data_IF_966628000551
#
_entry.id   IF_966628000551
#
_cell.length_a   1.000
_cell.length_b   1.000
_cell.length_c   1.000
_cell.angle_alpha   90.00
_cell.angle_beta   90.00
_cell.angle_gamma   90.00
#
_symmetry.space_group_name_H-M   'P 1'
#
loop_
_entity.id
_entity.type
_entity.pdbx_description
1 polymer ?
#
# COMPACT_ATOMS: atom_id res chain seq x y z
N UNK A 1 -12.72 -19.13 -18.96
CA UNK A 1 -11.62 -18.87 -20.26
C UNK A 1 -12.31 -18.74 -21.24
N UNK A 2 -12.54 -17.64 -22.34
CA UNK A 2 -13.30 -18.10 -23.39
C UNK A 2 -12.58 -19.51 -24.58
N UNK A 3 -13.13 -19.40 -25.68
CA UNK A 3 -12.87 -20.23 -26.50
C UNK A 3 -11.09 -20.56 -26.71
N UNK A 4 -10.94 -21.37 -26.66
CA UNK A 4 -9.42 -22.07 -26.16
C UNK A 4 -8.78 -23.28 -27.65
N UNK A 5 -7.91 -22.77 -27.86
CA UNK A 5 -7.27 -24.09 -28.71
C UNK A 5 -6.02 -24.26 -28.62
N UNK A 6 -5.38 -25.32 -28.38
CA UNK A 6 -4.04 -26.36 -27.45
C UNK A 6 -3.51 -26.93 -28.45
N UNK A 7 -2.10 -26.49 -29.30
CA UNK A 7 -1.61 -27.33 -30.40
C UNK A 7 -0.23 -27.34 -29.67
N UNK A 8 -0.32 -29.24 -29.58
CA UNK A 8 1.11 -29.77 -29.27
C UNK A 8 1.98 -29.56 -30.26
N UNK A 9 3.22 -28.93 -29.71
CA UNK A 9 4.42 -28.59 -31.00
C UNK A 9 5.19 -29.82 -30.51
N UNK A 10 5.70 -30.18 -29.38
CA UNK A 10 6.19 -30.99 -28.84
C UNK A 10 5.83 -32.00 -27.89
N UNK A 11 6.84 -33.15 -27.67
CA UNK A 11 6.38 -33.67 -25.78
C UNK A 11 6.35 -32.63 -24.73
N UNK A 12 6.79 -31.76 -24.68
CA UNK A 12 7.03 -30.39 -23.64
C UNK A 12 6.65 -29.58 -23.92
N UNK A 13 6.51 -28.63 -25.22
CA UNK A 13 6.34 -27.77 -25.67
C UNK A 13 4.45 -27.69 -26.50
N UNK A 14 3.69 -26.77 -25.72
CA UNK A 14 2.60 -26.52 -26.43
C UNK A 14 2.02 -25.10 -26.45
N UNK A 15 1.39 -24.75 -27.52
CA UNK A 15 1.10 -23.11 -27.99
C UNK A 15 -0.24 -23.18 -28.10
N UNK A 16 -1.22 -22.51 -27.06
CA UNK A 16 -2.08 -22.27 -26.75
C UNK A 16 -2.44 -20.45 -26.69
N UNK A 17 -3.61 -20.72 -27.71
CA UNK A 17 -4.40 -19.44 -28.33
C UNK A 17 -5.87 -18.99 -27.39
N UNK A 18 -5.96 -18.23 -26.31
CA UNK A 18 -6.28 -17.81 -25.96
C UNK A 18 -7.91 -16.57 -26.57
N UNK A 19 -9.12 -16.87 -26.49
CA UNK A 19 -9.69 -15.45 -26.68
C UNK A 19 -10.11 -15.25 -25.32
N UNK A 20 -10.17 -14.00 -24.85
CA UNK A 20 -10.87 -13.17 -23.61
C UNK A 20 -10.99 -11.69 -23.91
N UNK A 21 -12.21 -11.73 -23.92
CA UNK A 21 -13.08 -10.59 -24.49
C UNK A 21 -12.96 -10.61 -26.02
N UNK A 22 -12.60 -9.44 -26.26
CA UNK A 22 -12.49 -9.34 -28.06
C UNK A 22 -11.31 -9.53 -28.37
N UNK A 23 -10.21 -9.92 -27.67
CA UNK A 23 -8.85 -9.83 -28.20
C UNK A 23 -8.54 -11.67 -28.06
N UNK A 24 -7.40 -12.36 -29.06
CA UNK A 24 -6.82 -13.35 -28.78
C UNK A 24 -5.69 -13.43 -28.20
N UNK A 25 -5.35 -14.04 -27.15
CA UNK A 25 -3.70 -13.80 -26.75
C UNK A 25 -3.22 -15.41 -27.10
N UNK A 26 -1.97 -15.25 -27.34
CA UNK A 26 -1.32 -16.77 -27.68
C UNK A 26 -0.12 -16.64 -26.72
N UNK A 27 0.11 -17.86 -26.14
CA UNK A 27 1.30 -18.25 -25.63
C UNK A 27 1.47 -19.91 -25.47
N UNK A 28 2.91 -19.77 -25.33
CA UNK A 28 3.53 -21.07 -25.33
C UNK A 28 4.10 -21.50 -23.80
N UNK A 29 3.14 -22.92 -23.16
CA UNK A 29 3.71 -23.67 -22.35
C UNK A 29 4.97 -24.38 -22.25
N UNK A 30 5.78 -24.94 -21.76
CA UNK A 30 6.69 -25.77 -21.79
C UNK A 30 7.63 -25.90 -20.63
N UNK A 31 7.59 -27.51 -20.69
CA UNK A 31 8.65 -28.07 -19.11
C UNK A 31 9.87 -28.09 -19.43
N UNK A 32 10.52 -27.33 -18.93
CA UNK A 32 11.74 -27.38 -18.95
C UNK A 32 12.27 -27.57 -17.53
N UNK A 33 13.32 -29.27 -17.48
CA UNK A 33 13.85 -29.42 -15.93
C UNK A 33 12.49 -29.29 -14.86
N UNK A 34 11.71 -29.51 -15.34
CA UNK A 34 10.53 -29.69 -13.74
C UNK A 34 10.32 -28.83 -13.40
N UNK A 35 10.20 -27.51 -14.40
CA UNK A 35 9.64 -26.30 -14.07
C UNK A 35 8.62 -25.78 -15.58
N UNK A 36 7.54 -25.42 -15.00
CA UNK A 36 6.29 -25.20 -16.13
C UNK A 36 6.78 -23.23 -16.51
N UNK A 37 7.55 -23.34 -18.03
CA UNK A 37 7.94 -22.08 -18.52
C UNK A 37 6.86 -21.69 -19.39
N UNK A 38 5.91 -20.13 -18.81
CA UNK A 38 4.93 -19.91 -20.16
C UNK A 38 5.46 -18.48 -20.26
N UNK A 39 5.37 -18.59 -22.01
CA UNK A 39 5.64 -17.38 -22.26
C UNK A 39 4.89 -16.98 -23.54
N UNK A 40 4.28 -15.47 -22.67
CA UNK A 40 3.23 -14.90 -23.42
C UNK A 40 3.52 -14.00 -24.64
N UNK A 41 3.20 -13.96 -26.08
CA UNK A 41 3.43 -13.09 -26.84
C UNK A 41 2.31 -12.06 -27.02
N UNK A 42 2.84 -11.42 -27.31
CA UNK A 42 2.15 -9.53 -27.63
C UNK A 42 1.13 -9.32 -26.21
N UNK A 43 1.38 -9.78 -24.88
CA UNK A 43 0.33 -9.46 -23.89
C UNK A 43 0.83 -7.95 -23.29
N UNK A 44 2.63 -7.72 -23.06
CA UNK A 44 3.40 -7.22 -22.09
C UNK A 44 2.35 -5.88 -21.50
N UNK A 45 1.13 -5.45 -22.06
CA UNK A 45 0.49 -4.58 -21.98
C UNK A 45 -1.22 -4.49 -21.28
N UNK A 46 -1.09 -5.80 -21.98
CA UNK A 46 -2.52 -6.24 -20.82
C UNK A 46 -2.65 -6.55 -19.64
N UNK A 47 -2.62 -6.17 -18.58
CA UNK A 47 -2.38 -5.96 -16.98
C UNK A 47 -3.45 -6.87 -16.23
N UNK A 48 -4.61 -7.07 -16.98
CA UNK A 48 -5.69 -7.81 -16.48
C UNK A 48 -6.01 -9.13 -17.41
N UNK A 49 -5.16 -9.54 -18.34
CA UNK A 49 -5.03 -10.75 -19.10
C UNK A 49 -3.75 -11.63 -18.29
N UNK A 50 -2.61 -10.58 -17.68
CA UNK A 50 -1.52 -11.37 -16.86
C UNK A 50 -1.86 -11.49 -15.55
N UNK A 51 -2.59 -10.86 -14.67
CA UNK A 51 -2.99 -11.23 -13.40
C UNK A 51 -4.34 -12.16 -13.74
N UNK A 52 -5.20 -12.56 -14.85
CA UNK A 52 -6.12 -13.48 -14.85
C UNK A 52 -5.53 -14.74 -15.07
N UNK A 53 -4.59 -15.06 -16.12
CA UNK A 53 -3.32 -15.71 -15.98
C UNK A 53 -3.13 -15.87 -14.87
N UNK A 54 -2.06 -15.82 -14.34
CA UNK A 54 -1.57 -15.96 -13.15
C UNK A 54 -2.58 -16.47 -12.10
N UNK A 55 -3.97 -15.96 -11.85
CA UNK A 55 -4.30 -16.56 -10.96
C UNK A 55 -5.45 -18.21 -11.32
N UNK A 56 -5.25 -17.96 -12.36
CA UNK A 56 -5.20 -19.64 -13.11
C UNK A 56 -4.38 -20.43 -12.60
N UNK A 57 -3.46 -20.34 -13.16
CA UNK A 57 -2.18 -21.21 -12.97
C UNK A 57 -2.20 -21.40 -11.50
N UNK A 58 -2.05 -20.43 -10.52
CA UNK A 58 -1.78 -20.75 -9.31
C UNK A 58 -3.01 -21.40 -8.63
N UNK A 59 -4.65 -21.02 -9.33
CA UNK A 59 -5.47 -21.99 -8.66
C UNK A 59 -4.78 -23.18 -9.01
N UNK A 60 -4.82 -23.68 -10.45
CA UNK A 60 -4.74 -25.20 -11.09
C UNK A 60 -3.16 -26.27 -9.96
N UNK A 61 -1.73 -25.09 -9.86
CA UNK A 61 -1.21 -25.56 -9.16
C UNK A 61 -1.19 -25.73 -8.27
N UNK A 62 -1.78 -25.29 -7.29
CA UNK A 62 -2.06 -25.38 -5.43
C UNK A 62 -3.17 -25.93 -5.22
N UNK A 63 -4.27 -25.79 -6.08
CA UNK A 63 -5.47 -26.56 -5.77
C UNK A 63 -5.44 -27.84 -4.69
N UNK A 64 -6.48 -27.44 -3.69
CA UNK A 64 -6.63 -28.83 -2.13
C UNK A 64 -7.40 -29.00 -2.63
N UNK A 65 -8.48 -29.12 -3.55
CA UNK A 65 -9.78 -29.52 -4.07
C UNK A 65 -10.92 -29.27 -3.07
N UNK A 66 -10.63 -28.35 -2.50
CA UNK A 66 -11.77 -28.19 -0.84
C UNK A 66 -12.90 -27.68 -1.78
N UNK A 67 -13.39 -28.02 -2.62
CA UNK A 67 -15.04 -27.73 -3.53
C UNK A 67 -15.46 -26.25 -3.17
N UNK A 68 -15.05 -25.34 -2.12
CA UNK A 68 -15.75 -23.86 -2.24
C UNK A 68 -15.77 -23.10 -3.42
N UNK A 69 -14.94 -23.41 -4.46
CA UNK A 69 -15.31 -22.53 -5.99
C UNK A 69 -16.08 -23.32 -6.94
N UNK A 70 -16.61 -24.50 -6.12
CA UNK A 70 -17.25 -25.16 -6.79
C UNK A 70 -19.15 -24.73 -6.60
N UNK A 71 -18.97 -25.04 -5.24
CA UNK A 71 -20.33 -24.29 -4.52
C UNK A 71 -20.98 -23.11 -4.58
N UNK A 72 -19.30 -22.21 -4.75
CA UNK A 72 -19.68 -20.68 -4.98
C UNK A 72 -19.94 -20.29 -6.52
N UNK A 73 -19.87 -21.53 -7.40
CA UNK A 73 -20.15 -21.16 -8.83
C UNK A 73 -21.71 -21.04 -9.14
N UNK A 74 -22.41 -19.39 -9.52
CA UNK A 74 -23.74 -19.35 -10.17
C UNK A 74 -24.11 -20.14 -10.68
N UNK A 75 -23.54 -20.51 -11.76
CA UNK A 75 -24.09 -21.71 -12.93
C UNK A 75 -23.68 -23.27 -12.73
N UNK A 76 -22.73 -23.31 -11.62
CA UNK A 76 -22.36 -24.85 -11.50
C UNK A 76 -21.66 -25.29 -12.62
N UNK A 77 -20.61 -24.30 -13.14
CA UNK A 77 -20.28 -24.80 -14.44
C UNK A 77 -18.73 -24.90 -14.08
N UNK A 78 -18.49 -25.13 -12.61
CA UNK A 78 -16.35 -25.39 -12.65
C UNK A 78 -16.67 -26.38 -11.87
N UNK A 79 -15.77 -27.44 -12.06
CA UNK A 79 -15.46 -28.73 -11.12
C UNK A 79 -14.17 -28.81 -10.60
N UNK A 80 -13.66 -29.30 -9.60
CA UNK A 80 -12.44 -29.32 -8.54
C UNK A 80 -12.29 -30.75 -8.54
N UNK A 81 -12.56 -31.83 -8.73
CA UNK A 81 -12.65 -33.12 -8.50
C UNK A 81 -13.03 -33.69 -9.69
N UNK A 82 -11.60 -34.60 -10.33
CA UNK A 82 -10.68 -34.92 -9.61
C UNK A 82 -9.66 -33.87 -10.16
N UNK A 83 -9.68 -33.17 -10.62
CA UNK A 83 -9.28 -31.71 -11.30
C UNK A 83 -9.79 -30.84 -11.50
N UNK A 84 -9.50 -29.78 -11.54
CA UNK A 84 -9.75 -28.25 -11.78
C UNK A 84 -10.67 -27.94 -13.20
N UNK A 85 -11.84 -28.40 -13.66
CA UNK A 85 -12.15 -28.15 -14.92
C UNK A 85 -13.17 -27.33 -15.31
N UNK A 86 -14.15 -26.51 -16.42
CA UNK A 86 -15.35 -25.58 -16.34
C UNK A 86 -15.67 -26.31 -17.64
N UNK A 87 -17.15 -26.52 -17.55
CA UNK A 87 -17.99 -26.61 -18.84
C UNK A 87 -18.38 -24.81 -19.02
N UNK A 88 -17.51 -24.93 -20.53
CA UNK A 88 -17.43 -23.85 -20.92
C UNK A 88 -19.06 -23.36 -21.74
N UNK A 89 -19.78 -24.40 -22.12
CA UNK A 89 -21.79 -24.47 -22.13
C UNK A 89 -22.05 -23.51 -20.95
N UNK A 90 -21.63 -23.73 -19.91
CA UNK A 90 -22.60 -23.10 -17.92
C UNK A 90 -21.95 -21.98 -17.74
N UNK A 91 -20.63 -21.81 -18.25
CA UNK A 91 -19.82 -20.98 -17.57
C UNK A 91 -20.35 -19.27 -18.41
N UNK A 92 -20.70 -18.76 -17.32
CA UNK A 92 -20.92 -16.90 -17.70
C UNK A 92 -20.22 -15.76 -17.43
N UNK A 93 -19.12 -16.48 -17.33
CA UNK A 93 -18.22 -15.73 -17.45
C UNK A 93 -17.80 -14.68 -16.01
N UNK A 94 -18.63 -15.20 -15.37
CA UNK A 94 -18.55 -13.92 -13.53
C UNK A 94 -17.09 -13.64 -12.85
N UNK A 95 -16.37 -14.92 -13.41
CA UNK A 95 -14.95 -14.76 -12.61
C UNK A 95 -15.20 -15.30 -10.82
N UNK A 96 -16.45 -15.35 -10.31
CA UNK A 96 -16.16 -15.62 -9.08
C UNK A 96 -15.35 -16.56 -8.43
N UNK A 97 -15.06 -17.49 -9.24
CA UNK A 97 -14.03 -19.05 -8.89
C UNK A 97 -12.78 -18.24 -9.30
N UNK A 98 -12.13 -17.10 -9.82
CA UNK A 98 -11.10 -16.46 -9.32
C UNK A 98 -11.06 -15.34 -8.54
N UNK A 99 -11.91 -15.02 -7.80
CA UNK A 99 -11.62 -13.95 -6.71
C UNK A 99 -11.85 -14.79 -5.66
N UNK A 100 -10.41 -14.36 -4.87
CA UNK A 100 -10.06 -14.99 -3.73
C UNK A 100 -10.60 -14.60 -2.64
N UNK A 101 -11.18 -14.00 -2.47
CA UNK A 101 -10.71 -13.00 -0.83
C UNK A 101 -11.57 -13.11 0.07
N UNK A 102 -12.95 -13.68 -0.13
CA UNK A 102 -14.14 -13.63 0.89
C UNK A 102 -14.58 -15.08 1.39
N UNK A 103 -14.17 -16.07 0.27
CA UNK A 103 -14.71 -17.35 0.48
C UNK A 103 -13.24 -18.19 0.61
N UNK A 104 -12.28 -17.97 0.37
CA UNK A 104 -10.72 -18.04 0.13
C UNK A 104 -10.29 -19.21 -0.23
N UNK A 105 -10.14 -19.70 -1.27
CA UNK A 105 -8.97 -20.87 -1.63
C UNK A 105 -7.89 -21.30 -0.05
N UNK A 106 -8.38 -22.18 0.80
CA UNK A 106 -7.82 -22.78 2.08
C UNK A 106 -6.55 -22.26 2.27
N UNK A 107 -5.54 -23.03 0.33
CA UNK A 107 -4.12 -22.91 0.32
C UNK A 107 -3.98 -21.31 0.55
N UNK A 108 -4.34 -20.49 -0.28
CA UNK A 108 -4.20 -18.78 -0.13
C UNK A 108 -4.10 -18.24 0.88
N UNK A 109 -5.20 -18.32 1.79
CA UNK A 109 -5.43 -17.82 3.28
C UNK A 109 -4.49 -18.58 4.28
N UNK A 110 -3.97 -19.84 3.71
CA UNK A 110 -2.93 -20.64 4.36
C UNK A 110 -1.29 -20.20 4.40
N UNK A 111 -1.11 -19.55 3.48
CA UNK A 111 0.03 -19.48 2.82
C UNK A 111 0.31 -17.67 3.46
N UNK A 112 -1.03 -17.13 3.64
CA UNK A 112 -1.28 -15.72 3.89
C UNK A 112 -1.00 -15.79 5.70
N UNK A 113 -1.29 -16.85 6.11
CA UNK A 113 -1.38 -16.87 7.67
C UNK A 113 -0.22 -17.01 8.32
N UNK A 114 0.89 -17.72 7.50
CA UNK A 114 1.89 -18.39 7.44
C UNK A 114 2.94 -16.97 7.70
N UNK A 115 2.41 -16.26 6.77
CA UNK A 115 3.40 -15.02 6.26
C UNK A 115 3.48 -14.08 7.31
N UNK A 116 1.75 -13.84 8.03
CA UNK A 116 1.22 -13.15 8.88
C UNK A 116 2.17 -14.26 10.74
N UNK A 117 2.09 -14.96 10.58
CA UNK A 117 2.62 -15.78 11.95
C UNK A 117 4.29 -15.02 12.19
N UNK A 118 4.98 -15.16 11.37
CA UNK A 118 6.74 -14.88 10.81
C UNK A 118 6.66 -13.49 11.70
N UNK A 119 5.78 -12.83 12.08
CA UNK A 119 5.79 -11.26 12.94
C UNK A 119 4.98 -11.35 13.49
N UNK A 120 5.39 -12.14 14.60
CA UNK A 120 4.83 -12.06 16.56
C UNK A 120 4.63 -10.98 16.38
N UNK A 121 3.50 -9.88 17.63
CA UNK A 121 3.45 -9.25 18.37
C UNK A 121 4.61 -9.07 19.05
N UNK A 122 5.55 -9.95 19.39
CA UNK A 122 6.69 -9.34 20.59
C UNK A 122 8.02 -9.03 20.01
N UNK A 123 7.87 -8.81 18.87
CA UNK A 123 8.77 -7.68 18.21
C UNK A 123 8.82 -6.00 17.80
N UNK A 124 7.99 -5.68 18.65
CA UNK A 124 7.91 -4.18 18.70
C UNK A 124 8.97 -3.89 19.56
N UNK A 125 9.92 -3.12 19.01
CA UNK A 125 11.10 -2.93 19.51
C UNK A 125 11.33 -1.87 20.12
N UNK A 126 11.16 -1.65 21.98
CA UNK A 126 11.15 0.05 22.89
C UNK A 126 11.79 0.88 22.08
N UNK A 127 13.06 0.73 21.15
CA UNK A 127 13.35 1.55 20.34
C UNK A 127 12.82 2.32 19.05
N UNK A 128 12.06 1.23 18.64
CA UNK A 128 11.22 2.11 17.36
C UNK A 128 10.47 3.70 17.61
N UNK A 129 9.49 3.76 18.87
CA UNK A 129 9.09 5.12 19.41
C UNK A 129 10.35 5.78 20.09
N UNK A 130 10.92 5.05 20.90
CA UNK A 130 11.93 5.97 21.56
C UNK A 130 12.82 7.13 20.83
N UNK A 131 13.53 6.88 19.47
CA UNK A 131 14.29 7.20 18.99
C UNK A 131 13.85 8.52 18.28
N UNK A 132 12.54 8.48 18.21
CA UNK A 132 12.09 10.34 18.57
C UNK A 132 12.14 11.17 19.55
N UNK A 133 12.21 10.97 20.63
CA UNK A 133 11.84 11.25 22.01
C UNK A 133 11.05 12.27 22.37
N UNK A 134 10.60 13.99 22.16
CA UNK A 134 9.76 14.98 22.40
C UNK A 134 9.54 15.82 21.22
N UNK A 135 10.98 15.54 20.21
CA UNK A 135 10.72 16.47 18.59
C UNK A 135 10.16 15.92 17.72
N UNK A 136 9.22 16.56 17.34
CA UNK A 136 8.98 16.05 16.03
C UNK A 136 8.87 16.40 14.73
N UNK A 137 8.65 16.21 13.58
CA UNK A 137 9.18 15.91 12.46
C UNK A 137 8.79 17.72 11.84
N UNK A 138 9.96 18.80 11.56
CA UNK A 138 9.27 19.94 11.60
C UNK A 138 9.60 20.43 10.46
N UNK A 139 8.60 21.12 9.13
CA UNK A 139 8.43 22.08 8.02
C UNK A 139 10.55 22.71 8.01
N UNK A 140 10.95 22.98 8.79
CA UNK A 140 11.50 24.06 9.08
C UNK A 140 13.02 23.45 8.83
N UNK A 141 12.88 22.01 9.30
CA UNK A 141 14.01 21.32 9.23
C UNK A 141 14.33 20.81 8.00
N UNK A 142 13.43 20.25 7.27
CA UNK A 142 12.79 19.95 6.09
C UNK A 142 13.57 21.01 5.03
N UNK A 143 12.98 21.91 5.31
CA UNK A 143 12.88 23.07 4.22
C UNK A 143 14.88 23.57 4.30
N UNK A 144 15.33 23.62 5.82
CA UNK A 144 16.86 23.56 5.75
C UNK A 144 17.51 22.80 4.69
N UNK A 145 17.15 21.48 5.08
CA UNK A 145 17.33 20.41 4.53
C UNK A 145 17.63 20.02 2.71
N UNK A 146 16.28 20.69 2.02
CA UNK A 146 16.47 20.88 0.75
C UNK A 146 17.36 22.11 0.01
N UNK A 147 17.48 22.78 0.95
CA UNK A 147 18.53 23.94 0.57
C UNK A 147 20.00 23.72 -0.24
N UNK A 148 20.38 22.30 0.29
CA UNK A 148 22.08 21.59 0.28
C UNK A 148 21.83 20.01 0.84
N UNK A 149 20.90 19.55 0.29
CA UNK A 149 20.48 18.06 0.61
C UNK A 149 21.97 16.77 0.87
N UNK A 150 23.09 16.59 0.00
CA UNK A 150 23.78 16.23 -0.21
C UNK A 150 24.77 16.84 1.14
N UNK A 151 25.21 17.99 1.70
CA UNK A 151 25.81 18.39 2.76
C UNK A 151 25.23 18.29 3.73
N UNK A 152 23.77 18.61 4.24
CA UNK A 152 23.46 19.34 5.02
C UNK A 152 23.66 18.35 6.42
N UNK A 153 23.65 17.27 6.44
CA UNK A 153 23.80 16.51 7.37
C UNK A 153 24.67 16.32 7.83
N UNK A 154 25.67 16.45 7.29
CA UNK A 154 27.27 16.52 7.29
C UNK A 154 28.07 17.47 8.21
N UNK A 155 27.50 18.73 7.44
CA UNK A 155 27.93 20.01 8.00
C UNK A 155 27.28 21.59 7.90
N UNK A 156 26.06 21.64 7.16
CA UNK A 156 24.72 22.70 8.04
C UNK A 156 24.10 22.78 8.96
N UNK A 157 23.35 21.23 9.00
CA UNK A 157 22.81 20.54 9.96
C UNK A 157 23.24 21.28 11.61
N UNK A 158 24.56 20.94 11.32
CA UNK A 158 25.26 21.42 13.50
C UNK A 158 24.99 23.02 13.73
N UNK A 159 24.61 23.69 12.68
CA UNK A 159 24.40 25.34 12.74
C UNK A 159 22.89 25.94 13.03
N UNK A 160 21.92 24.62 12.48
CA UNK A 160 20.84 25.00 12.62
C UNK A 160 19.96 23.59 13.91
N UNK A 161 20.61 22.67 14.04
CA UNK A 161 19.86 21.85 14.98
C UNK A 161 21.09 21.30 15.88
N UNK A 162 20.86 21.46 17.60
CA UNK A 162 21.89 21.10 17.79
C UNK A 162 22.08 19.39 17.92
N UNK A 163 23.54 19.56 17.87
CA UNK A 163 24.07 18.35 17.06
C UNK A 163 23.92 16.32 17.87
N UNK A 164 23.80 16.44 19.13
CA UNK A 164 23.95 15.63 20.53
C UNK A 164 21.94 15.13 20.79
N UNK A 165 21.02 16.48 20.41
CA UNK A 165 19.78 15.94 20.74
C UNK A 165 19.02 16.06 19.54
N UNK A 166 19.08 16.79 18.59
CA UNK A 166 17.90 17.14 17.18
C UNK A 166 18.24 16.78 16.07
N UNK A 167 19.41 16.63 15.79
CA UNK A 167 20.12 16.18 14.25
C UNK A 167 19.96 14.67 14.14
N UNK A 168 20.13 13.52 15.32
CA UNK A 168 19.66 11.83 15.36
C UNK A 168 18.18 12.30 14.64
N UNK A 169 17.61 13.07 15.72
CA UNK A 169 15.48 12.72 16.16
C UNK A 169 15.59 13.16 14.55
N UNK A 170 16.01 14.01 14.19
CA UNK A 170 15.76 14.55 12.20
C UNK A 170 16.47 13.19 11.29
N UNK A 171 17.64 13.03 11.47
CA UNK A 171 17.83 11.66 10.48
C UNK A 171 16.63 10.84 11.10
N UNK A 172 16.29 10.30 12.13
CA UNK A 172 15.10 9.42 12.65
C UNK A 172 13.55 9.53 11.72
N UNK A 173 13.44 10.75 11.29
CA UNK A 173 12.38 11.43 10.70
C UNK A 173 12.80 11.08 9.07
N UNK A 174 13.77 11.76 8.42
CA UNK A 174 13.86 11.69 7.43
C UNK A 174 14.07 10.21 6.77
N UNK A 175 14.86 9.49 7.43
CA UNK A 175 14.62 7.81 7.41
C UNK A 175 13.11 6.83 7.17
N UNK A 176 12.67 7.60 8.38
CA UNK A 176 11.34 7.22 8.29
C UNK A 176 9.97 7.52 7.16
N UNK A 177 10.46 8.49 6.89
CA UNK A 177 9.71 9.64 5.65
C UNK A 177 10.43 9.12 4.32
N UNK A 178 11.39 8.04 4.23
CA UNK A 178 12.15 7.24 2.79
C UNK A 178 12.73 8.83 2.31
N UNK A 179 13.45 9.87 3.10
CA UNK A 179 13.76 10.56 2.17
C UNK A 179 15.34 10.55 2.38
N UNK A 180 15.71 10.21 3.51
CA UNK A 180 17.42 9.18 2.99
C UNK A 180 17.84 7.99 3.61
N UNK A 181 18.14 7.11 3.32
CA UNK A 181 18.81 6.14 3.04
C UNK A 181 19.39 5.49 4.29
N UNK A 182 18.69 4.45 5.47
CA UNK A 182 19.46 4.18 6.75
C UNK A 182 21.26 4.02 6.32
N UNK A 183 21.91 3.51 5.05
CA UNK A 183 23.26 3.20 4.92
C UNK A 183 24.10 4.42 5.74
N UNK A 184 23.78 5.52 4.52
CA UNK A 184 24.70 6.05 4.28
C UNK A 184 24.30 7.62 4.34
N UNK A 185 22.97 7.60 5.07
CA UNK A 185 22.05 9.21 5.20
C UNK A 185 21.98 10.57 3.95
N UNK A 186 22.46 9.50 2.62
CA UNK A 186 21.88 10.27 1.58
C UNK A 186 20.72 10.46 1.26
N UNK A 187 20.48 11.59 -0.02
CA UNK A 187 19.24 11.54 -0.47
C UNK A 187 19.23 10.06 -1.10
N UNK A 188 17.64 9.69 -0.82
CA UNK A 188 16.81 8.69 -1.74
C UNK A 188 16.32 9.32 -3.17
N UNK A 189 16.20 8.24 -3.97
CA UNK A 189 15.40 8.57 -5.21
C UNK A 189 14.52 9.23 -5.13
N UNK A 190 13.52 8.29 -3.94
CA UNK A 190 11.85 9.56 -3.38
C UNK A 190 12.46 10.93 -3.18
N UNK A 191 13.41 11.11 -2.26
CA UNK A 191 14.19 12.35 -1.93
C UNK A 191 13.73 13.26 -3.26
N UNK A 192 14.94 13.14 -4.14
CA UNK A 192 15.04 13.31 -5.43
C UNK A 192 14.45 14.14 -5.91
N UNK A 193 13.36 12.75 -6.62
CA UNK A 193 12.12 12.78 -7.43
C UNK A 193 10.94 13.78 -6.68
N UNK A 194 10.54 13.85 -5.53
CA UNK A 194 9.64 15.21 -4.98
C UNK A 194 10.29 16.28 -4.36
N UNK A 195 11.43 16.61 -4.94
CA UNK A 195 12.31 17.86 -4.49
C UNK A 195 11.93 19.04 -4.96
N UNK A 196 11.54 19.09 -6.06
CA UNK A 196 10.49 20.18 -6.94
C UNK A 196 9.85 20.11 -6.06
N UNK A 197 8.89 19.25 -5.80
CA UNK A 197 7.21 19.63 -4.89
C UNK A 197 7.28 19.97 -4.04
N UNK A 198 8.70 20.21 -3.36
CA UNK A 198 8.56 20.38 -2.16
C UNK A 198 8.69 21.66 -2.30
N UNK A 199 9.04 23.26 -3.42
CA UNK A 199 8.34 24.30 -3.31
C UNK A 199 7.26 24.65 -4.24
N UNK A 200 6.88 23.66 -4.98
CA UNK A 200 5.92 23.82 -5.92
C UNK A 200 4.13 22.94 -5.41
N UNK A 201 4.56 22.11 -4.95
CA UNK A 201 3.37 21.69 -3.93
C UNK A 201 3.51 21.33 -2.98
N UNK A 202 3.69 21.68 -1.49
CA UNK A 202 4.06 21.01 -0.56
C UNK A 202 2.90 20.49 -0.41
N UNK A 203 1.70 20.60 -0.26
CA UNK A 203 0.56 19.44 0.11
C UNK A 203 1.11 18.16 -0.79
N UNK A 204 1.26 17.93 -1.98
CA UNK A 204 1.55 16.52 -2.46
C UNK A 204 3.12 15.82 -2.02
N UNK A 205 4.27 16.82 -1.30
CA UNK A 205 5.11 16.66 -0.71
C UNK A 205 4.95 15.83 0.25
N UNK A 206 3.94 16.41 1.18
CA UNK A 206 3.75 15.73 2.65
C UNK A 206 2.59 14.87 2.36
N UNK A 207 1.89 14.63 1.19
CA UNK A 207 1.09 13.48 1.22
C UNK A 207 2.01 12.31 1.15
N UNK A 208 3.19 12.48 0.11
CA UNK A 208 3.93 11.29 0.15
C UNK A 208 4.55 10.83 1.37
N UNK A 209 5.17 12.16 2.15
CA UNK A 209 5.70 11.81 3.14
C UNK A 209 5.10 10.90 4.27
N UNK A 210 3.88 11.42 4.56
CA UNK A 210 2.63 10.94 5.44
C UNK A 210 2.59 8.64 4.84
N UNK A 211 2.50 9.10 4.07
CA UNK A 211 2.55 7.68 3.07
C UNK A 211 3.31 6.79 3.82
N UNK A 212 4.40 7.55 3.50
CA UNK A 212 6.04 6.38 4.03
C UNK A 212 5.78 6.18 5.80
N UNK A 213 5.43 7.89 6.31
CA UNK A 213 5.82 7.37 7.89
C UNK A 213 4.42 6.58 8.49
N UNK A 214 3.10 6.24 7.82
CA UNK A 214 2.52 5.51 8.20
C UNK A 214 2.69 3.85 8.00
N UNK A 215 3.73 4.04 6.83
CA UNK A 215 4.26 2.28 6.51
C UNK A 215 5.54 2.19 7.23
N UNK A 216 6.31 3.25 7.52
CA UNK A 216 7.59 2.74 8.26
C UNK A 216 7.95 3.68 9.11
N UNK A 217 6.86 4.04 10.48
CA UNK A 217 7.08 4.33 11.59
C UNK A 217 6.18 3.70 12.58
N UNK A 218 6.62 3.35 13.35
CA UNK A 218 5.41 2.51 13.87
C UNK A 218 4.62 3.60 15.06
N UNK A 219 4.96 4.90 15.27
CA UNK A 219 4.29 5.92 16.09
C UNK A 219 3.29 6.49 15.15
N UNK A 220 3.82 6.64 13.49
CA UNK A 220 2.27 7.09 13.25
C UNK A 220 1.41 6.15 12.55
N UNK A 221 2.34 4.91 11.90
CA UNK A 221 1.12 4.06 12.10
C UNK A 221 0.46 3.77 12.97
N UNK A 222 0.82 3.32 14.23
CA UNK A 222 -0.25 3.25 15.70
C UNK A 222 -1.22 4.20 14.90
N UNK A 223 -0.76 5.58 15.26
CA UNK A 223 -1.70 6.87 15.09
C UNK A 223 -2.83 6.88 13.85
N UNK A 224 -2.29 6.12 13.02
CA UNK A 224 -3.14 6.38 11.65
C UNK A 224 -4.23 5.04 11.77
N UNK A 225 -3.97 4.27 12.53
CA UNK A 225 -4.54 2.87 12.69
C UNK A 225 -5.25 2.78 13.87
N UNK A 226 -4.96 3.38 15.28
CA UNK A 226 -5.81 3.69 16.24
C UNK A 226 -6.89 4.76 16.36
N UNK A 227 -6.91 6.02 16.00
CA UNK A 227 -7.57 7.61 15.97
C UNK A 227 -8.44 7.50 14.87
N UNK A 228 -9.62 7.33 14.94
CA UNK A 228 -10.81 7.72 14.15
C UNK A 228 -10.49 9.10 13.49
N UNK A 229 -11.46 9.29 12.26
CA UNK A 229 -11.70 10.66 11.97
C UNK A 229 -13.16 11.23 12.73
N UNK A 230 -12.76 12.52 12.51
CA UNK A 230 -13.36 13.35 12.88
C UNK A 230 -14.13 13.38 14.75
N UNK A 231 -13.27 13.00 15.33
CA UNK A 231 -13.36 12.89 16.70
C UNK A 231 -12.25 13.47 17.30
N UNK A 232 -12.75 14.54 18.07
CA UNK A 232 -11.38 15.31 18.93
C UNK A 232 -11.00 13.78 20.22
N UNK A 233 -9.86 13.73 19.94
CA UNK A 233 -9.04 13.53 21.34
C UNK A 233 -8.26 14.25 21.74
N UNK A 234 -8.92 14.27 23.14
CA UNK A 234 -7.80 14.49 23.90
C UNK A 234 -6.53 14.00 24.36
N UNK A 235 -5.41 14.92 24.86
CA UNK A 235 -4.19 14.39 25.22
C UNK A 235 -4.27 12.51 25.97
N UNK A 236 -5.29 12.69 27.07
CA UNK A 236 -5.53 11.89 28.29
C UNK A 236 -6.09 10.67 27.38
N UNK A 237 -6.86 10.83 26.39
CA UNK A 237 -7.72 9.96 25.40
C UNK A 237 -6.31 8.97 24.87
N UNK A 238 -5.82 9.80 24.12
CA UNK A 238 -4.38 9.42 23.58
C UNK A 238 -3.41 8.64 23.93
N UNK A 239 -3.39 8.85 24.94
CA UNK A 239 -2.13 8.39 26.31
C UNK A 239 -2.41 6.65 26.33
N UNK A 240 -4.04 7.00 26.57
CA UNK A 240 -4.72 5.64 27.52
C UNK A 240 -5.00 4.59 26.16
N UNK A 241 -4.99 5.08 25.14
CA UNK A 241 -5.11 4.27 23.37
C UNK A 241 -3.72 3.82 23.20
N UNK A 242 -2.63 4.57 23.77
CA UNK A 242 -1.36 4.41 23.68
C UNK A 242 -0.91 3.44 24.49
N UNK A 243 -1.43 3.16 25.60
CA UNK A 243 -1.05 2.44 27.06
C UNK A 243 -0.86 1.36 26.90
N UNK A 244 -2.52 0.92 26.24
CA UNK A 244 -3.40 -0.14 25.65
C UNK A 244 -1.88 -0.99 24.92
N UNK A 245 -2.11 -0.21 23.67
CA UNK A 245 -1.18 -0.90 22.04
C UNK A 245 0.25 -1.03 22.92
N UNK A 246 0.95 -0.24 23.52
CA UNK A 246 2.33 -0.32 23.90
C UNK A 246 2.46 -0.27 25.54
N UNK A 247 1.69 -1.46 25.56
CA UNK A 247 1.90 -1.83 27.12
C UNK A 247 3.00 -2.24 27.85
N UNK A 248 3.94 -2.76 27.34
CA UNK A 248 5.37 -2.94 27.62
C UNK A 248 6.18 -1.88 27.73
N UNK A 249 5.85 -0.84 27.37
CA UNK A 249 7.01 0.34 26.69
C UNK A 249 6.46 0.96 28.17
N UNK A 250 7.93 1.90 28.82
CA UNK A 250 7.78 2.74 30.17
C UNK A 250 6.42 4.09 29.78
N UNK A 251 5.82 4.26 30.91
CA UNK A 251 4.28 5.47 30.61
C UNK A 251 5.90 6.82 30.08
N UNK A 252 6.58 7.21 30.85
CA UNK A 252 7.44 8.25 30.29
C UNK A 252 8.27 8.00 29.30
N UNK A 253 8.16 7.25 28.31
CA UNK A 253 8.59 6.81 26.91
C UNK A 253 7.67 6.69 25.83
N UNK A 254 6.39 6.18 26.00
CA UNK A 254 4.98 6.69 25.57
C UNK A 254 5.06 8.27 25.35
N UNK A 255 4.84 8.69 26.76
CA UNK A 255 4.88 10.35 26.60
C UNK A 255 5.36 10.93 25.80
N UNK A 256 6.63 10.75 25.66
CA UNK A 256 7.74 11.42 25.20
C UNK A 256 7.44 11.15 23.24
N UNK A 257 7.11 9.77 23.15
CA UNK A 257 6.30 9.30 21.52
C UNK A 257 5.09 10.55 21.37
N UNK A 258 4.37 10.30 22.12
CA UNK A 258 2.93 11.31 21.81
C UNK A 258 3.08 12.87 21.97
N UNK A 259 4.30 13.38 22.35
CA UNK A 259 4.52 14.64 22.75
C UNK A 259 5.57 15.20 21.48
N UNK A 260 6.16 13.96 21.26
CA UNK A 260 6.96 13.73 19.34
C UNK A 260 5.98 14.17 18.00
N UNK A 261 4.76 12.96 18.20
CA UNK A 261 3.57 13.02 17.36
C UNK A 261 3.15 14.30 17.17
N UNK A 262 2.68 15.02 18.44
CA UNK A 262 1.98 16.14 18.89
C UNK A 262 2.28 17.20 18.00
N UNK A 263 4.42 17.37 18.38
CA UNK A 263 4.84 18.24 17.87
C UNK A 263 5.21 18.48 16.33
N UNK A 264 4.95 16.96 15.33
CA UNK A 264 5.19 16.75 14.20
C UNK A 264 3.94 17.65 13.52
N UNK A 265 2.31 17.17 14.39
CA UNK A 265 1.44 17.85 13.55
C UNK A 265 1.75 19.88 13.91
N UNK A 266 1.96 19.98 14.59
CA UNK A 266 1.92 21.27 15.14
C UNK A 266 2.97 22.27 14.15
N UNK A 267 3.98 21.45 13.93
CA UNK A 267 5.22 21.74 13.14
C UNK A 267 5.36 21.78 11.95
N UNK A 268 4.94 20.79 11.38
CA UNK A 268 4.63 20.46 10.03
C UNK A 268 2.74 21.00 9.23
N UNK A 269 3.11 20.28 7.75
CA UNK A 269 1.48 20.82 6.87
C UNK A 269 0.72 19.33 7.50
N UNK A 270 1.78 18.38 7.76
CA UNK A 270 0.60 17.17 8.21
C UNK A 270 -0.36 17.87 9.16
N UNK A 271 -0.58 18.03 9.89
CA UNK A 271 -1.73 18.74 10.73
C UNK A 271 -2.11 19.54 10.39
N UNK A 272 -1.52 20.82 9.94
CA UNK A 272 -2.06 22.52 9.15
C UNK A 272 -2.66 22.14 8.30
N UNK A 273 -2.45 21.44 6.97
CA UNK A 273 -2.63 21.74 5.53
C UNK A 273 -3.05 20.66 5.24
N UNK A 274 -2.93 19.08 5.61
CA UNK A 274 -3.62 18.27 5.29
C UNK A 274 -4.75 17.18 5.90
N UNK A 275 -4.83 18.03 7.43
CA UNK A 275 -5.64 17.79 8.10
C UNK A 275 -5.25 16.20 9.15
N UNK A 276 -4.58 15.55 8.67
CA UNK A 276 -3.93 14.16 9.22
C UNK A 276 -3.86 14.25 10.91
N UNK A 277 -3.88 15.08 11.92
CA UNK A 277 -3.61 15.79 12.76
C UNK A 277 -3.44 17.26 13.14
N UNK A 278 -4.65 17.78 13.30
CA UNK A 278 -4.96 18.82 13.32
C UNK A 278 -4.98 19.18 14.90
N UNK A 279 -4.65 19.76 15.80
CA UNK A 279 -4.24 20.48 17.09
C UNK A 279 -4.93 21.30 17.38
N UNK A 280 -5.87 21.22 18.29
CA UNK A 280 -7.34 21.77 18.71
C UNK A 280 -6.57 22.50 20.04
N UNK A 281 -6.68 23.59 20.34
CA UNK A 281 -6.64 24.00 22.03
C UNK A 281 -8.00 24.90 22.09
N UNK A 282 -8.38 24.73 23.22
CA UNK A 282 -9.73 25.05 23.78
C UNK A 282 -9.43 25.39 25.18
N UNK A 283 -8.79 26.62 25.54
CA UNK A 283 -8.50 27.20 26.58
C UNK A 283 -6.80 26.12 27.35
N UNK A 284 -6.90 25.67 28.38
CA UNK A 284 -5.86 24.68 28.51
C UNK A 284 -5.69 23.52 28.30
N UNK A 285 -6.74 23.21 27.56
CA UNK A 285 -7.51 21.62 27.07
C UNK A 285 -6.66 21.85 25.56
N UNK A 286 -5.88 20.67 25.40
CA UNK A 286 -5.73 20.47 23.74
C UNK A 286 -5.88 18.99 23.63
N UNK A 287 -6.74 19.01 22.36
CA UNK A 287 -7.11 18.03 21.79
C UNK A 287 -6.47 17.56 20.00
N UNK A 288 -6.69 16.62 19.74
CA UNK A 288 -6.23 16.36 18.24
C UNK A 288 -7.36 15.78 17.61
N UNK A 289 -7.70 15.63 16.22
CA UNK A 289 -8.83 15.57 15.15
C UNK A 289 -7.97 15.23 13.97
N UNK A 290 -8.64 13.84 13.30
CA UNK A 290 -8.45 13.63 12.33
C UNK A 290 -9.25 13.95 11.50
N UNK A 291 -8.84 14.98 9.97
CA UNK A 291 -9.84 15.10 9.42
C UNK A 291 -9.78 14.66 8.20
N UNK A 292 -10.78 14.17 7.61
CA UNK A 292 -11.48 13.52 6.12
C UNK A 292 -10.17 14.53 5.19
N UNK A 293 -9.33 14.44 4.03
CA UNK A 293 -8.82 14.54 3.14
C UNK A 293 -9.15 14.01 1.88
N UNK A 294 -10.34 14.75 0.76
CA UNK A 294 -10.47 14.21 -0.24
C UNK A 294 -10.20 14.35 -1.63
N UNK A 295 -8.94 15.51 -1.37
CA UNK A 295 -7.75 16.45 -2.55
C UNK A 295 -6.17 15.60 -2.22
N UNK A 296 -6.54 14.45 -2.98
CA UNK A 296 -5.21 14.11 -2.63
C UNK A 296 -4.93 13.68 -4.10
N UNK A 297 -3.39 14.00 -4.58
CA UNK A 297 -2.74 13.97 -5.85
C UNK A 297 -2.98 12.32 -5.88
N UNK A 298 -3.18 12.13 -7.41
CA UNK A 298 -3.63 11.19 -7.94
C UNK A 298 -2.31 10.37 -7.93
N UNK A 299 -1.18 10.36 -7.83
CA UNK A 299 0.32 10.14 -7.54
C UNK A 299 0.51 9.52 -6.40
N UNK A 300 -0.24 10.34 -5.23
CA UNK A 300 -0.03 10.26 -3.86
C UNK A 300 -1.14 8.76 -3.73
N UNK A 301 -2.56 8.24 -4.66
CA UNK A 301 -3.10 7.34 -4.22
C UNK A 301 -2.63 6.16 -4.68
N UNK A 302 -2.01 6.36 -6.24
CA UNK A 302 -1.35 5.35 -7.01
C UNK A 302 0.04 4.72 -5.68
N UNK A 303 0.70 5.54 -5.26
CA UNK A 303 1.84 5.61 -4.72
C UNK A 303 1.45 4.52 -3.73
N UNK A 304 0.38 5.17 -2.45
CA UNK A 304 -0.48 4.28 -1.36
C UNK A 304 -0.30 2.96 -1.85
N UNK A 305 -1.34 2.72 -2.76
CA UNK A 305 -1.97 1.28 -3.09
C UNK A 305 -0.30 0.41 -3.55
N UNK A 306 0.33 1.01 -4.27
CA UNK A 306 1.71 0.41 -4.64
C UNK A 306 2.68 -0.24 -3.54
N UNK A 307 2.81 0.80 -2.32
CA UNK A 307 3.10 0.64 -0.95
C UNK A 307 2.35 -0.14 -0.32
N UNK A 308 1.08 -0.86 -0.39
CA UNK A 308 0.02 -1.37 0.42
C UNK A 308 0.07 -3.10 -0.75
N UNK A 309 0.19 -3.04 -1.61
CA UNK A 309 0.14 -4.39 -2.50
C UNK A 309 1.73 -5.12 -2.25
N UNK A 310 3.02 -4.05 -1.92
CA UNK A 310 4.17 -4.66 -1.70
C UNK A 310 4.49 -4.99 -0.72
N UNK A 311 3.47 -4.50 0.69
CA UNK A 311 3.66 -4.98 1.72
C UNK A 311 2.95 -6.39 2.01
N UNK A 312 1.68 -6.35 1.36
CA UNK A 312 0.89 -7.27 1.21
C UNK A 312 0.67 -8.57 0.04
N UNK A 313 1.86 -8.45 -0.77
CA UNK A 313 2.71 -9.28 -1.90
C UNK A 313 1.00 -9.46 -2.54
N UNK A 314 0.30 -8.70 -3.01
CA UNK A 314 -1.25 -8.62 -3.23
C UNK A 314 -1.46 -7.34 -4.64
N UNK A 315 -1.13 -7.93 -5.72
CA UNK A 315 -1.62 -6.54 -6.58
C UNK A 315 -3.11 -6.81 -7.16
N UNK A 316 -3.56 -7.23 -6.55
CA UNK A 316 -5.19 -7.51 -7.14
C UNK A 316 -5.78 -7.19 -5.59
N UNK A 317 -6.31 -5.86 -5.52
CA UNK A 317 -7.09 -5.51 -4.41
C UNK A 317 -8.51 -5.22 -4.81
N UNK A 318 -9.15 -4.54 -3.70
CA UNK A 318 -10.85 -4.31 -3.70
C UNK A 318 -11.35 -2.79 -3.31
N UNK A 319 -12.23 -2.12 -3.39
CA UNK A 319 -12.45 -0.40 -2.78
C UNK A 319 -13.08 -1.21 -1.08
N UNK A 320 -13.99 -2.09 -0.90
CA UNK A 320 -14.19 -2.69 0.20
C UNK A 320 -13.24 -2.81 0.67
N UNK A 321 -11.92 -3.28 0.40
CA UNK A 321 -11.09 -3.63 1.80
C UNK A 321 -11.37 -2.71 2.02
N UNK A 322 -10.52 -1.47 1.61
CA UNK A 322 -10.07 0.04 1.88
C UNK A 322 -11.27 0.56 2.85
N UNK A 323 -12.06 -0.01 2.71
CA UNK A 323 -13.54 0.45 3.88
C UNK A 323 -14.34 -0.39 4.75
N UNK A 324 -13.49 -1.18 4.90
CA UNK A 324 -13.67 -2.35 6.19
C UNK A 324 -13.00 -2.24 7.29
N UNK A 325 -14.00 -1.62 8.80
CA UNK A 325 -13.80 -1.37 9.93
C UNK A 325 -12.60 -2.04 10.61
N UNK A 326 -12.69 -3.40 10.00
CA UNK A 326 -10.80 -4.47 10.27
C UNK A 326 -9.84 -4.08 9.65
N UNK A 327 -9.62 -3.05 8.75
CA UNK A 327 -8.96 -2.52 7.99
C UNK A 327 -7.92 -1.11 8.64
N UNK A 328 -6.75 -1.63 8.96
CA UNK A 328 -5.74 -0.80 9.64
C UNK A 328 -4.59 -0.14 8.81
N UNK A 329 -4.64 -0.68 7.52
CA UNK A 329 -3.62 0.27 6.84
C UNK A 329 -4.38 0.42 5.10
N UNK A 330 -3.43 0.92 4.46
CA UNK A 330 -3.45 1.67 3.26
C UNK A 330 -4.33 2.77 3.22
N UNK A 331 -4.72 3.68 1.63
CA UNK A 331 -4.86 5.24 1.58
C UNK A 331 -6.08 5.39 2.67
N UNK A 332 -7.13 4.78 2.10
CA UNK A 332 -8.60 5.57 3.39
C UNK A 332 -8.30 5.41 4.54
N UNK A 333 -7.60 4.78 5.63
CA UNK A 333 -7.01 4.75 6.84
C UNK A 333 -6.06 5.88 6.75
N UNK A 334 -4.81 6.13 5.95
CA UNK A 334 -4.13 6.77 6.13
C UNK A 334 -4.71 8.44 5.71
N UNK A 335 -5.29 8.60 5.25
CA UNK A 335 -6.37 10.04 4.68
C UNK A 335 -7.43 10.58 5.06
N UNK A 336 -8.19 9.13 5.57
CA UNK A 336 -9.83 9.03 5.55
C UNK A 336 -10.65 9.87 4.27
N UNK A 337 -10.43 9.21 3.30
CA UNK A 337 -10.83 9.49 1.75
C UNK A 337 -12.42 8.89 1.44
N UNK A 338 -13.23 9.63 0.99
CA UNK A 338 -14.64 9.63 1.14
C UNK A 338 -14.28 8.31 -0.20
N UNK A 339 -15.50 7.48 -0.32
CA UNK A 339 -15.05 6.42 -1.30
C UNK A 339 -15.60 6.78 -2.36
N UNK A 340 -16.57 7.51 -2.91
CA UNK A 340 -16.86 8.46 -4.05
C UNK A 340 -15.40 9.26 -4.60
N UNK A 341 -14.88 9.85 -3.90
CA UNK A 341 -13.74 10.32 -4.39
C UNK A 341 -12.47 9.71 -3.83
N UNK A 342 -12.66 8.48 -3.66
CA UNK A 342 -11.65 7.37 -3.94
C UNK A 342 -11.59 6.58 -5.26
N UNK A 343 -13.15 6.22 -5.32
CA UNK A 343 -13.07 5.51 -6.25
C UNK A 343 -13.10 6.99 -8.02
N UNK A 344 -13.35 7.75 -7.77
CA UNK A 344 -12.95 9.03 -8.90
C UNK A 344 -11.67 9.09 -9.42
N UNK A 345 -10.71 9.35 -8.50
CA UNK A 345 -9.47 9.07 -8.44
C UNK A 345 -9.23 7.81 -9.00
N UNK A 346 -9.48 6.43 -9.08
CA UNK A 346 -9.03 5.43 -9.26
C UNK A 346 -9.63 5.31 -11.17
N UNK A 347 -10.76 6.15 -10.94
CA UNK A 347 -11.17 5.75 -12.74
C UNK A 347 -10.18 6.89 -13.38
N UNK A 348 -9.61 7.86 -12.86
CA UNK A 348 -8.15 9.14 -13.00
C UNK A 348 -7.18 8.10 -13.61
N UNK A 349 -6.87 7.70 -12.70
CA UNK A 349 -5.60 6.84 -13.05
C UNK A 349 -5.08 5.39 -13.88
N UNK A 350 -6.98 5.29 -13.74
CA UNK A 350 -7.52 3.88 -15.05
C UNK A 350 -7.32 5.07 -16.61
N UNK A 351 -6.98 6.09 -16.83
CA UNK A 351 -7.68 6.91 -17.62
C UNK A 351 -6.22 7.23 -18.70
N UNK A 352 -5.34 7.74 -17.54
CA UNK A 352 -3.43 7.98 -17.80
C UNK A 352 -2.88 7.09 -18.86
N UNK A 353 -2.06 7.42 -19.58
CA UNK A 353 -1.81 7.25 -21.56
C UNK A 353 -1.44 5.58 -20.78
N UNK A 354 -0.30 5.78 -19.64
CA UNK A 354 0.21 4.15 -19.21
C UNK A 354 -0.02 3.41 -18.52
N UNK A 355 -1.47 3.63 -18.03
CA UNK A 355 -2.35 2.58 -17.16
C UNK A 355 -1.26 2.52 -16.05
N UNK A 356 -1.62 2.68 -14.78
CA UNK A 356 -1.10 2.41 -13.54
C UNK A 356 -1.34 1.27 -13.08
N UNK A 357 -2.89 1.42 -13.19
CA UNK A 357 -3.57 -0.01 -12.44
C UNK A 357 -4.86 0.04 -13.62
N UNK A 358 -6.16 -0.78 -12.86
CA UNK A 358 -7.42 -0.45 -13.58
C UNK A 358 -8.17 -1.14 -12.65
N UNK A 359 -9.08 -0.52 -13.13
CA UNK A 359 -10.49 -0.28 -11.77
C UNK A 359 -11.59 -0.54 -12.46
N UNK A 360 -12.02 -1.81 -11.81
CA UNK A 360 -13.18 -2.14 -12.44
C UNK A 360 -14.72 -2.13 -11.33
N UNK A 361 -15.03 -0.99 -11.25
CA UNK A 361 -15.65 -0.60 -10.32
C UNK A 361 -17.71 -0.40 -10.78
N UNK A 362 -17.94 -0.97 -12.21
CA UNK A 362 -19.24 -1.31 -12.86
C UNK A 362 -19.85 -2.55 -11.97
N UNK A 363 -20.81 -2.59 -12.23
CA UNK A 363 -22.13 -4.02 -12.14
C UNK A 363 -21.83 -4.41 -10.86
N UNK A 364 -21.53 -4.04 -9.83
CA UNK A 364 -20.95 -4.36 -8.44
C UNK A 364 -19.81 -5.06 -8.30
N UNK A 365 -18.86 -4.75 -9.05
CA UNK A 365 -17.64 -5.31 -8.76
C UNK A 365 -16.91 -3.97 -8.45
N UNK A 366 -15.99 -4.55 -7.38
CA UNK A 366 -14.65 -3.26 -6.75
C UNK A 366 -13.41 -3.44 -7.05
N UNK A 367 -13.25 -4.02 -8.14
CA UNK A 367 -11.57 -4.78 -8.33
C UNK A 367 -10.29 -3.03 -8.19
N UNK A 368 -9.21 -3.28 -8.03
CA UNK A 368 -8.35 -2.70 -8.16
C UNK A 368 -7.35 -3.34 -8.73
N UNK A 369 -6.69 -3.32 -9.77
CA UNK A 369 -5.88 -4.36 -10.52
C UNK A 369 -4.48 -3.36 -10.50
N UNK A 370 -3.37 -3.47 -9.75
CA UNK A 370 -2.00 -2.86 -9.93
C UNK A 370 -1.42 -3.47 -10.95
N UNK A 371 -0.11 -3.06 -11.69
CA UNK A 371 0.70 -3.53 -12.17
C UNK A 371 1.91 -4.34 -11.60
N UNK A 372 2.12 -5.75 -11.64
CA UNK A 372 3.10 -6.47 -11.06
C UNK A 372 4.35 -6.14 -11.16
N UNK A 373 4.99 -5.24 -12.61
CA UNK A 373 6.20 -4.97 -13.04
C UNK A 373 6.10 -3.74 -12.42
N UNK A 374 5.50 -3.12 -11.76
CA UNK A 374 5.67 -1.71 -11.06
C UNK A 374 6.43 -1.52 -9.52
N UNK A 375 7.09 -1.11 -8.86
CA UNK A 375 6.92 -1.11 -7.59
C UNK A 375 6.52 0.32 -7.25
N UNK A 376 6.69 1.03 -6.26
CA UNK A 376 6.10 2.16 -5.48
C UNK A 376 7.01 2.90 -5.91
N UNK A 377 8.29 3.39 -6.53
CA UNK A 377 9.20 3.38 -6.50
C UNK A 377 9.09 4.38 -8.39
N UNK A 378 8.91 2.88 -8.66
CA UNK A 378 8.48 3.04 -10.16
C UNK A 378 7.16 3.84 -10.54
N UNK A 379 6.26 3.92 -9.94
CA UNK A 379 5.17 4.65 -9.48
C UNK A 379 5.22 6.24 -9.25
N UNK A 380 6.50 6.41 -8.32
CA UNK A 380 6.90 8.15 -8.62
C UNK A 380 7.40 8.52 -9.75
N UNK A 381 8.62 7.87 -10.30
CA UNK A 381 9.09 7.69 -11.33
C UNK A 381 8.50 8.37 -12.78
N UNK A 382 7.18 7.18 -12.47
CA UNK A 382 6.46 7.55 -13.61
C UNK A 382 5.59 8.76 -13.69
N UNK A 383 4.73 8.85 -12.44
CA UNK A 383 4.09 10.01 -12.25
C UNK A 383 4.09 11.32 -12.21
N UNK A 384 5.79 11.69 -11.95
CA UNK A 384 6.42 12.86 -11.64
C UNK A 384 7.41 13.23 -13.18
N UNK A 385 7.36 12.59 -14.35
CA UNK A 385 7.21 12.79 -15.70
C UNK A 385 6.43 13.79 -16.12
#
# INVERSE_FOLDING_TARGET
LGKSSIKELSKSLYEISLKFRDKVYAFSVELIDNKLQILVKNCGQDIVFVSLLKRVINKTAYCVHCEVCEVECPSGALSVVPCVSVDASKCIHCHKCLTFKDNGCVVANSIKQTSNIAKSKNDMNIYSIKKFNTFGFRNRWVQAYYKSPDTFLNKEAKEILNEKKQLPIFSNWMMSAGLISAKDKKPTYLSVAISGAYHQDPSFFWQIVWVNLCNDNELCSWYSSQVDYEYDYSREALSALMAKSFSFIPDSTRDNALKSLLNTFKESPLGVVLGVGKVIKAGNKTSVRRITNNDLALATVAYSLYRYAEKKECYSLTVSEFYNPAQTEGVVRQFGIEREDFEAILRSLEQEQNQVLRAELKMGLDNIILREDFTSEDIIKFMLK
#
